data_IF_914010127754
#
_entry.id   IF_914010127754
#
_cell.length_a   1.000
_cell.length_b   1.000
_cell.length_c   1.000
_cell.angle_alpha   90.00
_cell.angle_beta   90.00
_cell.angle_gamma   90.00
#
_symmetry.space_group_name_H-M   'P 1'
#
loop_
_entity.id
_entity.type
_entity.pdbx_description
1 polymer ?
#
# COMPACT_ATOMS: atom_id res chain seq x y z
N UNK A 1 -5.06 14.85 -7.74
CA UNK A 1 -3.92 14.86 -6.55
C UNK A 1 -3.56 13.55 -6.47
N UNK A 2 -2.13 13.71 -5.93
CA UNK A 2 -1.27 12.55 -5.69
C UNK A 2 -1.00 12.87 -3.91
N UNK A 3 -0.67 11.64 -3.14
CA UNK A 3 0.08 12.07 -1.96
C UNK A 3 1.01 10.85 -2.47
N UNK A 4 2.46 11.21 -2.28
CA UNK A 4 3.57 10.30 -2.23
C UNK A 4 4.67 10.44 -1.01
N UNK A 5 5.05 9.38 -0.77
CA UNK A 5 5.71 8.94 0.35
C UNK A 5 7.44 9.55 0.24
N UNK A 6 7.36 10.38 1.25
CA UNK A 6 9.14 10.34 1.76
C UNK A 6 9.58 9.25 2.71
N UNK A 7 10.85 8.85 2.01
CA UNK A 7 11.46 7.58 2.13
C UNK A 7 12.97 7.78 3.30
N UNK A 8 12.91 8.09 4.42
CA UNK A 8 14.59 8.01 5.25
C UNK A 8 15.05 6.47 5.12
N UNK A 9 15.95 6.39 5.16
CA UNK A 9 17.07 5.26 5.45
C UNK A 9 17.37 4.45 6.33
N UNK A 10 17.98 3.51 6.90
CA UNK A 10 17.80 3.06 8.17
C UNK A 10 18.71 3.79 8.72
N UNK A 11 18.26 4.57 10.30
CA UNK A 11 19.26 5.27 10.97
C UNK A 11 18.85 6.91 10.90
N UNK A 12 17.89 7.44 9.64
CA UNK A 12 17.76 8.24 9.63
C UNK A 12 16.18 8.88 10.26
N UNK A 13 16.81 10.11 10.97
CA UNK A 13 15.37 11.24 11.17
C UNK A 13 14.38 11.41 10.25
N UNK A 14 12.95 11.69 10.80
CA UNK A 14 11.80 11.79 9.85
C UNK A 14 12.18 13.39 9.43
N UNK A 15 12.83 14.21 9.98
CA UNK A 15 13.06 15.42 9.16
C UNK A 15 15.04 15.60 8.73
N UNK A 16 15.62 14.38 8.33
CA UNK A 16 16.98 13.91 8.07
C UNK A 16 15.65 13.12 6.38
N UNK A 17 14.72 13.03 6.23
CA UNK A 17 14.54 12.98 5.16
C UNK A 17 13.75 14.40 4.34
N UNK A 18 14.02 15.85 5.24
CA UNK A 18 13.67 17.08 4.63
C UNK A 18 14.39 18.22 4.95
N UNK A 19 15.63 18.47 5.57
CA UNK A 19 15.88 19.71 5.77
C UNK A 19 17.56 19.36 5.89
N UNK A 20 18.11 19.74 4.57
CA UNK A 20 19.73 18.91 3.69
C UNK A 20 19.33 17.59 2.97
N UNK A 21 18.91 16.98 3.31
CA UNK A 21 17.81 16.11 4.34
C UNK A 21 18.91 15.24 5.85
N UNK A 22 18.80 16.53 7.60
CA UNK A 22 18.88 16.38 8.31
C UNK A 22 18.73 15.89 9.66
N UNK A 23 18.67 15.83 10.33
CA UNK A 23 20.15 14.96 11.30
C UNK A 23 19.68 14.05 11.80
N UNK A 24 20.37 12.80 11.92
CA UNK A 24 19.93 11.38 12.76
C UNK A 24 18.79 11.44 13.84
N UNK A 25 18.35 10.42 14.32
CA UNK A 25 16.81 9.57 15.22
C UNK A 25 17.22 10.00 16.31
N UNK A 26 16.04 9.41 17.08
CA UNK A 26 15.72 8.58 18.54
C UNK A 26 16.01 10.11 19.28
N UNK A 27 14.50 10.00 20.80
CA UNK A 27 13.92 11.03 20.79
C UNK A 27 13.48 12.31 19.52
N UNK A 28 14.58 12.45 18.92
CA UNK A 28 14.68 13.31 17.60
C UNK A 28 13.29 13.03 16.67
N UNK A 29 13.02 11.59 16.41
CA UNK A 29 12.40 10.94 15.61
C UNK A 29 10.31 11.67 16.12
N UNK A 30 10.45 11.12 17.11
CA UNK A 30 9.18 12.26 18.10
C UNK A 30 9.12 13.10 18.08
N UNK A 31 9.88 14.43 17.89
CA UNK A 31 10.32 15.76 17.80
C UNK A 31 9.96 16.29 16.61
N UNK A 32 10.24 15.11 15.62
CA UNK A 32 10.29 15.45 13.68
C UNK A 32 8.81 15.05 13.35
N UNK A 33 8.11 14.50 13.97
CA UNK A 33 6.73 14.03 13.58
C UNK A 33 5.76 15.07 14.09
N UNK A 34 6.05 15.76 15.23
CA UNK A 34 5.39 16.64 15.73
C UNK A 34 6.01 18.00 14.81
N UNK A 35 6.58 18.38 14.53
CA UNK A 35 7.17 19.57 13.71
C UNK A 35 6.29 19.22 12.39
N UNK A 36 6.42 18.03 11.63
CA UNK A 36 6.12 17.55 10.39
C UNK A 36 4.07 18.16 10.89
N UNK A 37 3.68 17.44 11.67
CA UNK A 37 2.21 18.38 12.03
C UNK A 37 2.27 19.41 12.07
N UNK A 38 2.60 20.19 13.23
CA UNK A 38 2.42 21.07 13.64
C UNK A 38 2.64 22.66 12.23
N UNK A 39 4.12 22.17 11.80
CA UNK A 39 4.12 23.35 10.50
C UNK A 39 4.87 22.90 8.98
N UNK A 40 4.24 21.64 8.74
CA UNK A 40 4.17 21.06 7.22
C UNK A 40 3.16 20.68 7.32
N UNK A 41 2.19 19.97 7.76
CA UNK A 41 0.73 19.86 7.58
C UNK A 41 0.80 18.63 7.24
N UNK A 42 1.79 17.57 7.77
CA UNK A 42 1.41 16.13 7.33
C UNK A 42 0.09 15.43 8.60
N UNK A 43 -0.37 14.61 8.25
CA UNK A 43 -1.11 13.61 8.96
C UNK A 43 -1.30 12.25 8.68
N UNK A 44 0.00 11.67 8.34
CA UNK A 44 -0.37 10.02 8.12
C UNK A 44 1.73 10.18 8.23
N UNK A 45 2.05 9.06 8.44
CA UNK A 45 3.10 8.29 8.40
C UNK A 45 3.08 6.87 7.97
N UNK A 46 4.02 6.18 7.47
CA UNK A 46 4.06 5.12 6.86
C UNK A 46 5.71 4.46 7.21
N UNK A 47 4.76 3.31 7.78
CA UNK A 47 6.23 1.95 8.31
C UNK A 47 6.17 0.73 7.85
N UNK A 48 7.07 -0.02 8.01
CA UNK A 48 7.08 -1.11 7.16
C UNK A 48 7.45 -2.50 8.57
N UNK A 49 6.66 -3.32 8.23
CA UNK A 49 6.65 -4.43 8.60
C UNK A 49 7.92 -5.76 7.53
N UNK A 50 8.06 -5.38 6.80
CA UNK A 50 8.78 -6.05 5.70
C UNK A 50 10.17 -5.29 5.43
N UNK A 51 11.47 -5.30 4.59
CA UNK A 51 12.46 -5.09 4.39
C UNK A 51 13.31 -5.01 5.74
N UNK A 52 13.85 -6.00 5.67
CA UNK A 52 14.23 -6.84 6.96
C UNK A 52 16.28 -5.93 6.97
N UNK A 53 16.50 -5.67 8.04
CA UNK A 53 17.63 -4.48 8.34
C UNK A 53 17.35 -3.37 7.10
N UNK A 54 16.50 -3.15 6.20
CA UNK A 54 16.31 -2.25 5.75
C UNK A 54 14.83 -0.50 6.73
N UNK A 55 14.11 -1.22 6.60
CA UNK A 55 12.65 -0.59 6.90
C UNK A 55 12.08 -1.25 8.18
N UNK A 56 12.26 -2.02 8.09
CA UNK A 56 11.48 -2.95 9.09
C UNK A 56 11.55 -2.51 10.19
N UNK A 57 10.58 -2.37 11.18
CA UNK A 57 10.48 -2.15 12.50
C UNK A 57 10.40 -3.57 13.22
N UNK A 58 10.47 -3.76 14.75
CA UNK A 58 9.89 -4.60 15.69
C UNK A 58 8.27 -4.33 16.04
N UNK A 59 8.01 -5.25 16.69
CA UNK A 59 6.69 -4.66 17.02
C UNK A 59 6.38 -4.04 18.27
N UNK A 60 7.98 -3.62 18.76
CA UNK A 60 8.36 -2.68 20.09
C UNK A 60 7.86 -1.55 19.88
N UNK A 61 8.42 -0.96 18.40
CA UNK A 61 8.56 0.44 18.08
C UNK A 61 7.82 0.33 17.08
N UNK A 62 7.08 -0.83 17.06
CA UNK A 62 5.35 -0.44 16.24
C UNK A 62 4.84 0.36 16.89
N UNK A 63 4.48 -0.43 18.01
CA UNK A 63 3.40 0.12 19.52
C UNK A 63 3.85 1.29 19.90
N UNK A 64 5.54 1.48 19.49
CA UNK A 64 5.98 3.17 20.16
C UNK A 64 5.29 4.12 18.98
N UNK A 65 5.46 4.10 17.79
CA UNK A 65 5.23 4.74 16.88
C UNK A 65 3.69 5.39 16.27
N UNK A 66 2.89 4.14 16.71
CA UNK A 66 1.41 4.11 17.06
C UNK A 66 1.20 4.64 18.16
N UNK A 67 1.57 4.51 18.72
CA UNK A 67 1.18 5.20 20.37
C UNK A 67 1.09 7.07 20.16
N UNK A 68 2.26 7.38 19.45
CA UNK A 68 2.58 8.68 19.27
C UNK A 68 1.93 9.04 18.29
N UNK A 69 1.82 8.35 16.80
CA UNK A 69 0.44 8.77 15.84
C UNK A 69 -0.70 9.11 16.15
N UNK A 70 -1.67 8.58 17.61
CA UNK A 70 -2.65 8.28 18.18
C UNK A 70 -1.99 9.74 18.91
N UNK A 71 -1.44 10.16 20.09
CA UNK A 71 -0.76 11.45 20.22
C UNK A 71 -1.12 12.75 19.16
N UNK A 72 -0.84 12.22 18.08
CA UNK A 72 -0.75 13.74 17.57
C UNK A 72 -1.86 13.48 16.62
N UNK A 73 -2.77 13.28 16.78
CA UNK A 73 -3.56 12.88 15.58
C UNK A 73 -3.82 12.62 14.53
N UNK A 74 -3.08 11.67 14.30
CA UNK A 74 -2.80 11.45 12.61
C UNK A 74 -2.75 9.87 12.42
N UNK A 75 -2.99 9.49 10.78
CA UNK A 75 -3.50 8.02 10.64
C UNK A 75 -2.22 7.37 10.23
N UNK A 76 -2.15 6.72 10.78
CA UNK A 76 -1.19 5.55 10.59
C UNK A 76 -0.64 4.47 9.29
N UNK A 77 -0.07 4.64 8.13
CA UNK A 77 -0.29 3.64 7.37
C UNK A 77 1.21 2.59 7.49
N UNK A 78 0.60 1.02 6.83
CA UNK A 78 1.37 -0.20 7.27
C UNK A 78 1.49 -0.51 5.97
N UNK A 79 3.23 -0.62 5.63
CA UNK A 79 2.88 -2.19 4.30
C UNK A 79 3.55 -3.20 5.43
N UNK A 80 1.86 -4.09 5.22
CA UNK A 80 2.07 -5.27 6.51
C UNK A 80 2.51 -6.67 5.77
N UNK A 81 3.60 -6.50 5.74
CA UNK A 81 4.01 -8.62 5.19
C UNK A 81 4.89 -8.94 6.45
N UNK A 82 5.10 -9.91 6.87
CA UNK A 82 6.24 -10.41 7.43
C UNK A 82 7.50 -10.66 7.22
N UNK A 83 8.34 -9.39 7.32
CA UNK A 83 10.02 -9.64 6.65
C UNK A 83 10.52 -10.64 6.77
N UNK A 84 10.86 -10.95 8.34
CA UNK A 84 11.54 -12.60 8.77
C UNK A 84 11.10 -13.63 8.18
N UNK A 85 9.53 -13.76 8.02
CA UNK A 85 9.21 -14.64 6.91
C UNK A 85 9.64 -14.50 5.33
N UNK A 86 9.81 -13.70 4.94
CA UNK A 86 9.99 -13.19 3.72
C UNK A 86 11.37 -13.06 3.58
N UNK A 87 12.99 -12.95 4.30
CA UNK A 87 13.55 -13.12 4.24
C UNK A 87 14.33 -14.73 4.43
N UNK A 88 13.43 -15.30 5.29
CA UNK A 88 13.92 -17.52 5.18
C UNK A 88 13.99 -17.71 3.99
N UNK A 89 12.14 -16.92 3.27
CA UNK A 89 11.80 -18.34 2.24
C UNK A 89 12.67 -17.51 1.17
N UNK A 90 12.88 -16.27 0.69
CA UNK A 90 14.03 -15.75 -0.11
C UNK A 90 15.26 -16.43 -0.63
N UNK A 91 16.23 -17.11 1.09
CA UNK A 91 17.02 -17.23 0.85
C UNK A 91 17.26 -19.11 0.78
N UNK A 92 15.40 -19.52 1.19
CA UNK A 92 15.56 -20.71 0.64
C UNK A 92 15.21 -20.94 -0.73
N UNK A 93 14.61 -20.27 -1.34
CA UNK A 93 14.07 -20.36 -3.04
C UNK A 93 15.45 -20.36 -3.98
N UNK A 94 16.40 -19.41 -3.30
CA UNK A 94 17.54 -19.00 -4.30
C UNK A 94 18.24 -20.03 -3.82
N UNK A 95 18.77 -20.53 -2.65
CA UNK A 95 19.44 -22.01 -1.93
C UNK A 95 18.78 -23.59 -2.98
N UNK A 96 17.44 -23.28 -3.11
CA UNK A 96 16.82 -24.60 -4.14
C UNK A 96 17.07 -23.90 -5.71
N UNK A 97 17.76 -22.99 -6.31
CA UNK A 97 17.92 -22.54 -7.94
C UNK A 97 16.88 -21.87 -8.02
N UNK A 98 15.81 -21.24 -7.66
CA UNK A 98 14.67 -20.63 -8.32
C UNK A 98 14.99 -19.11 -7.89
N UNK A 99 15.63 -18.42 -9.11
CA UNK A 99 16.12 -17.43 -9.39
C UNK A 99 15.17 -15.85 -10.34
N UNK A 100 14.37 -16.31 -10.83
CA UNK A 100 13.46 -15.97 -11.46
C UNK A 100 12.25 -14.96 -10.81
N UNK A 101 11.72 -14.23 -11.23
CA UNK A 101 10.18 -13.42 -11.40
C UNK A 101 9.30 -14.23 -10.27
N UNK A 102 9.23 -15.37 -10.57
CA UNK A 102 8.07 -16.50 -9.68
C UNK A 102 8.81 -16.90 -8.39
N UNK A 103 10.14 -16.48 -8.30
CA UNK A 103 10.50 -17.10 -6.64
C UNK A 103 10.51 -15.43 -5.70
N UNK A 104 9.81 -14.44 -6.55
CA UNK A 104 9.43 -13.21 -5.69
C UNK A 104 7.59 -13.28 -5.23
N UNK A 105 7.11 -13.87 -6.04
CA UNK A 105 6.08 -14.34 -5.49
C UNK A 105 5.76 -15.60 -4.63
N UNK A 106 6.74 -16.35 -4.65
CA UNK A 106 6.64 -17.22 -3.73
C UNK A 106 7.06 -17.14 -2.33
N UNK A 107 8.46 -16.06 -2.10
CA UNK A 107 8.72 -16.01 -0.89
C UNK A 107 7.68 -14.70 0.17
N UNK A 108 7.00 -14.25 -0.38
CA UNK A 108 5.94 -13.61 -0.11
C UNK A 108 4.44 -13.90 -0.38
N UNK A 109 4.20 -15.05 0.28
CA UNK A 109 2.93 -15.86 -0.43
C UNK A 109 1.77 -15.33 0.94
N UNK A 110 0.37 -15.18 0.64
CA UNK A 110 -0.74 -14.43 1.03
C UNK A 110 -0.79 -14.33 2.74
N UNK A 111 -0.14 -15.46 3.28
CA UNK A 111 0.11 -15.75 4.70
C UNK A 111 0.84 -14.63 5.27
N UNK A 112 1.92 -14.08 4.45
CA UNK A 112 3.06 -13.09 4.84
C UNK A 112 2.30 -12.28 5.67
N UNK A 113 1.31 -11.73 4.23
CA UNK A 113 0.92 -10.46 4.28
C UNK A 113 -0.49 -10.24 5.31
N UNK A 114 -1.07 -11.44 5.80
CA UNK A 114 -2.38 -11.66 6.02
C UNK A 114 -1.56 -11.84 8.05
N UNK A 115 -1.03 -12.35 8.47
CA UNK A 115 0.05 -12.44 9.38
C UNK A 115 -0.33 -10.97 9.82
N UNK A 116 1.07 -10.56 9.34
CA UNK A 116 1.44 -8.96 9.40
C UNK A 116 0.26 -8.17 9.35
N UNK A 117 -0.67 -8.26 8.61
CA UNK A 117 -1.57 -6.94 8.49
C UNK A 117 -2.82 -7.55 10.02
N UNK A 118 -2.89 -9.03 10.60
CA UNK A 118 -3.66 -8.65 11.80
C UNK A 118 -2.89 -8.55 13.03
N UNK A 119 -1.33 -8.90 13.09
CA UNK A 119 -0.75 -8.35 13.90
C UNK A 119 -0.94 -6.88 13.76
N UNK A 120 -0.64 -6.15 13.05
CA UNK A 120 -0.58 -4.39 13.18
C UNK A 120 -2.17 -3.74 13.61
N UNK A 121 -3.40 -4.66 13.28
CA UNK A 121 -4.40 -4.34 13.56
C UNK A 121 -4.69 -4.57 15.31
N UNK A 122 -4.10 -5.69 15.62
CA UNK A 122 -4.13 -5.84 17.27
C UNK A 122 -3.05 -5.18 18.29
N UNK A 123 -2.07 -4.51 17.46
CA UNK A 123 -1.23 -3.48 18.36
C UNK A 123 -1.96 -2.10 17.59
N UNK A 124 -2.27 -1.44 16.73
CA UNK A 124 -3.11 -0.45 16.54
C UNK A 124 -4.68 -0.31 16.94
N UNK A 125 -5.07 -1.21 17.61
CA UNK A 125 -5.95 -1.49 18.15
C UNK A 125 -5.98 -1.47 20.12
N UNK A 126 -4.80 -1.90 20.74
CA UNK A 126 -4.24 -2.58 21.61
C UNK A 126 -4.08 -0.76 22.40
N UNK A 127 -3.34 -0.05 21.17
CA UNK A 127 -2.83 1.80 21.45
C UNK A 127 -4.03 2.88 20.12
N UNK A 128 -5.18 2.27 20.67
CA UNK A 128 -6.72 3.00 19.72
C UNK A 128 -6.26 4.12 18.82
N UNK A 129 -5.08 3.57 18.04
CA UNK A 129 -4.97 4.48 16.90
C UNK A 129 -5.39 4.01 15.30
N UNK A 130 -5.95 4.45 14.80
CA UNK A 130 -6.24 4.51 13.30
C UNK A 130 -5.18 3.82 12.38
N UNK A 131 -5.38 2.78 12.17
CA UNK A 131 -4.92 1.73 10.66
C UNK A 131 -4.98 2.00 9.53
N UNK A 132 -4.35 2.07 8.41
CA UNK A 132 -4.24 2.33 7.32
C UNK A 132 -3.60 0.98 6.38
N UNK A 133 -4.06 -0.21 6.15
CA UNK A 133 -3.15 -0.68 5.50
C UNK A 133 -3.24 -0.64 4.06
N UNK A 134 -1.44 -0.32 3.50
CA UNK A 134 -1.87 0.23 2.15
C UNK A 134 -1.79 -1.02 1.21
N UNK A 135 -1.84 -1.01 -0.11
CA UNK A 135 -1.73 -2.20 -1.09
C UNK A 135 -2.21 -3.52 -0.94
N UNK A 136 -3.42 -3.57 -0.84
CA UNK A 136 -3.93 -4.60 0.28
C UNK A 136 -3.64 -5.70 -1.03
N UNK A 137 -3.12 -6.62 -1.32
CA UNK A 137 -2.99 -7.76 -3.01
C UNK A 137 -3.74 -8.77 -2.39
N UNK A 138 -3.90 -9.11 -1.27
CA UNK A 138 -4.27 -10.73 -0.82
C UNK A 138 -6.06 -10.92 -0.47
N UNK A 139 -6.48 -11.86 -0.60
CA UNK A 139 -8.10 -12.26 -0.34
C UNK A 139 -7.45 -12.27 1.75
N UNK A 140 -6.55 -13.03 1.79
CA UNK A 140 -6.48 -13.12 3.43
C UNK A 140 -6.30 -12.28 3.96
N UNK A 141 -5.59 -11.42 3.40
CA UNK A 141 -5.26 -9.96 4.22
C UNK A 141 -6.57 -8.84 4.19
N UNK A 142 -7.17 -8.54 2.80
CA UNK A 142 -8.60 -7.93 3.25
C UNK A 142 -9.72 -9.08 4.31
N UNK A 143 -9.40 -9.77 4.28
CA UNK A 143 -10.47 -10.97 5.43
C UNK A 143 -9.86 -10.05 7.18
N UNK A 144 -8.54 -10.27 7.24
CA UNK A 144 -8.16 -9.40 8.26
C UNK A 144 -8.54 -7.95 8.39
N UNK A 145 -8.67 -7.55 7.58
CA UNK A 145 -9.18 -5.95 7.52
C UNK A 145 -11.12 -5.88 7.38
N UNK A 146 -11.49 -7.05 7.18
CA UNK A 146 -12.59 -7.29 7.06
C UNK A 146 -13.22 -7.42 8.42
N UNK A 147 -13.22 -8.58 8.88
CA UNK A 147 -13.20 -8.85 10.50
C UNK A 147 -12.99 -7.87 11.53
N UNK A 148 -11.53 -7.06 11.52
CA UNK A 148 -11.18 -5.96 12.30
C UNK A 148 -12.18 -4.87 12.35
N UNK A 149 -12.92 -4.84 11.11
CA UNK A 149 -14.04 -3.44 10.48
C UNK A 149 -15.48 -4.05 11.24
N UNK A 150 -16.08 -5.30 11.24
CA UNK A 150 -16.67 -5.74 11.64
C UNK A 150 -16.74 -6.20 13.54
N UNK A 151 -15.50 -5.89 13.81
CA UNK A 151 -15.17 -6.04 15.28
C UNK A 151 -15.25 -4.38 15.92
N UNK A 152 -15.80 -3.70 15.59
CA UNK A 152 -15.50 -2.29 15.17
C UNK A 152 -13.89 -1.38 15.39
N UNK A 153 -13.12 -1.98 15.40
CA UNK A 153 -11.11 -1.79 15.20
C UNK A 153 -11.56 -0.45 13.94
N UNK A 154 -10.61 0.43 14.21
CA UNK A 154 -10.96 1.76 13.63
C UNK A 154 -9.13 1.14 12.54
N UNK A 155 -9.93 0.87 11.10
CA UNK A 155 -9.42 0.29 10.61
C UNK A 155 -9.73 0.65 8.71
N UNK A 156 -8.76 0.75 8.40
CA UNK A 156 -8.94 1.39 6.72
C UNK A 156 -7.61 0.37 5.64
N UNK A 157 -8.70 -0.32 4.87
CA UNK A 157 -7.62 -1.18 3.56
C UNK A 157 -7.94 -0.32 2.60
N UNK A 158 -6.62 -0.23 1.30
CA UNK A 158 -6.37 0.73 0.17
C UNK A 158 -5.61 -0.84 -0.48
N UNK A 159 -6.82 -1.66 -1.49
CA UNK A 159 -6.13 -1.93 -2.69
C UNK A 159 -5.24 -0.94 -3.52
N UNK A 160 -4.96 -1.38 -4.77
CA UNK A 160 -4.24 -0.51 -5.70
C UNK A 160 -4.34 -1.20 -6.83
N UNK A 161 -4.65 -0.50 -7.98
CA UNK A 161 -4.96 -0.53 -9.45
C UNK A 161 -4.04 -1.97 -9.98
N UNK A 162 -2.74 -2.57 -9.57
CA UNK A 162 -2.64 -3.53 -10.10
C UNK A 162 -3.42 -5.07 -9.32
N UNK A 163 -3.68 -4.93 -8.23
CA UNK A 163 -3.78 -5.61 -7.64
C UNK A 163 -5.74 -5.88 -8.28
N UNK A 164 -6.16 -5.00 -8.55
CA UNK A 164 -7.80 -4.97 -9.18
C UNK A 164 -8.15 -4.92 -10.69
N UNK A 165 -7.06 -5.20 -11.57
CA UNK A 165 -6.64 -5.09 -12.87
C UNK A 165 -5.97 -6.45 -13.42
N UNK A 166 -5.07 -6.63 -12.83
CA UNK A 166 -4.36 -8.05 -13.01
C UNK A 166 -3.90 -9.02 -12.01
N UNK A 167 -3.55 -10.16 -11.79
CA UNK A 167 -3.45 -10.99 -11.40
C UNK A 167 -1.36 -11.56 -11.11
N UNK A 168 -1.17 -12.37 -10.08
CA UNK A 168 0.41 -12.94 -10.39
C UNK A 168 0.56 -14.17 -11.72
N UNK A 169 -0.04 -14.68 -12.21
CA UNK A 169 0.44 -15.80 -12.97
C UNK A 169 1.16 -15.03 -14.36
N UNK A 170 1.26 -13.81 -14.19
CA UNK A 170 2.73 -12.90 -15.16
C UNK A 170 3.84 -13.46 -14.26
N UNK A 171 3.91 -13.96 -13.55
CA UNK A 171 5.28 -14.27 -12.73
C UNK A 171 6.03 -15.46 -13.11
N UNK A 172 5.06 -16.41 -13.93
CA UNK A 172 5.50 -17.61 -14.73
C UNK A 172 5.03 -17.38 -16.22
N UNK A 173 5.66 -16.15 -16.52
CA UNK A 173 5.75 -16.03 -18.13
C UNK A 173 7.29 -16.27 -18.81
N UNK A 174 7.12 -17.11 -19.75
CA UNK A 174 8.18 -17.49 -20.23
C UNK A 174 9.61 -16.27 -20.61
N UNK A 175 8.79 -14.71 -21.08
CA UNK A 175 9.79 -13.74 -21.19
C UNK A 175 9.51 -13.43 -19.93
N UNK A 176 10.75 -13.26 -19.51
CA UNK A 176 11.64 -12.83 -18.00
C UNK A 176 11.35 -11.73 -17.94
N UNK A 177 11.35 -10.19 -18.97
CA UNK A 177 11.06 -9.15 -19.18
C UNK A 177 9.84 -8.63 -18.74
N UNK A 178 8.48 -9.94 -19.11
CA UNK A 178 7.21 -9.54 -18.87
C UNK A 178 6.88 -10.18 -17.79
N UNK A 179 7.77 -11.01 -16.95
CA UNK A 179 7.71 -11.30 -15.68
C UNK A 179 8.08 -10.54 -14.67
N UNK A 180 9.52 -9.93 -14.80
CA UNK A 180 10.03 -9.26 -14.10
C UNK A 180 9.21 -7.86 -13.76
N UNK A 181 8.56 -7.07 -15.27
CA UNK A 181 7.63 -6.00 -15.02
C UNK A 181 6.80 -5.92 -13.45
N UNK A 182 6.00 -7.43 -13.50
CA UNK A 182 4.96 -7.28 -12.56
C UNK A 182 5.82 -7.38 -11.22
N UNK A 183 6.47 -7.28 -10.87
CA UNK A 183 7.70 -7.41 -9.18
C UNK A 183 7.38 -6.19 -8.44
N UNK A 184 6.36 -6.55 -7.34
CA UNK A 184 6.24 -5.49 -6.33
C UNK A 184 6.28 -6.38 -5.51
N UNK A 185 6.03 -5.63 -4.13
CA UNK A 185 5.98 -5.86 -2.81
C UNK A 185 4.47 -5.19 -1.82
N UNK A 186 3.71 -6.33 -1.23
CA UNK A 186 2.88 -7.15 -1.99
C UNK A 186 2.73 -7.94 -3.32
N UNK A 187 3.52 -9.04 -4.04
CA UNK A 187 2.99 -9.52 -4.99
C UNK A 187 1.44 -9.53 -5.10
N UNK A 188 1.27 -9.78 -6.82
CA UNK A 188 0.27 -9.87 -7.22
C UNK A 188 -0.05 -11.46 -6.66
N UNK A 189 -1.60 -11.30 -6.22
CA UNK A 189 -1.63 -12.60 -6.51
C UNK A 189 -1.81 -13.77 -7.00
N UNK A 190 -1.38 -14.94 -7.16
CA UNK A 190 -1.61 -15.80 -8.27
C UNK A 190 -3.03 -16.83 -8.37
N UNK A 191 -4.01 -16.05 -7.28
CA UNK A 191 -5.43 -16.65 -8.02
C UNK A 191 -5.91 -15.87 -8.59
N UNK A 192 -6.60 -16.16 -10.07
CA UNK A 192 -6.84 -15.04 -10.52
C UNK A 192 -8.31 -14.78 -10.21
N UNK A 193 -8.88 -15.36 -8.94
CA UNK A 193 -10.22 -14.39 -8.79
C UNK A 193 -10.01 -13.53 -7.29
N UNK A 194 -8.64 -13.32 -7.31
CA UNK A 194 -8.51 -12.37 -5.91
C UNK A 194 -8.75 -11.11 -6.53
N UNK A 195 -8.63 -10.65 -7.73
CA UNK A 195 -8.97 -8.98 -8.00
C UNK A 195 -10.46 -8.84 -7.90
N UNK A 196 -11.33 -9.74 -8.17
CA UNK A 196 -12.84 -9.54 -8.32
C UNK A 196 -13.40 -9.68 -6.76
N UNK A 197 -12.31 -10.16 -5.92
CA UNK A 197 -12.70 -10.49 -4.55
C UNK A 197 -12.17 -9.56 -4.15
N UNK A 198 -11.45 -8.79 -4.08
CA UNK A 198 -11.03 -7.42 -3.70
C UNK A 198 -11.95 -6.45 -4.14
N UNK A 199 -12.12 -6.33 -5.18
CA UNK A 199 -13.25 -5.22 -5.78
C UNK A 199 -14.70 -5.32 -4.92
N UNK A 200 -15.13 -6.29 -4.92
CA UNK A 200 -16.35 -6.69 -4.17
C UNK A 200 -16.52 -6.12 -2.72
N UNK A 201 -15.07 -6.53 -2.32
CA UNK A 201 -15.07 -5.43 -0.83
C UNK A 201 -14.46 -4.19 -0.49
N UNK A 202 -14.04 -3.49 -1.94
CA UNK A 202 -13.89 -2.35 -1.92
C UNK A 202 -15.65 -1.70 -2.00
N UNK A 203 -16.40 -2.18 -3.21
CA UNK A 203 -17.92 -1.73 -3.18
C UNK A 203 -18.71 -1.90 -1.74
N UNK A 204 -18.23 -2.58 -1.17
CA UNK A 204 -18.78 -2.52 0.38
C UNK A 204 -18.41 -1.90 1.40
N UNK A 205 -16.92 -1.12 1.39
CA UNK A 205 -16.50 -0.45 2.05
C UNK A 205 -15.52 -1.33 2.87
N UNK A 206 -15.59 -2.18 3.21
CA UNK A 206 -14.78 -3.19 3.49
C UNK A 206 -13.20 -3.08 3.27
N UNK A 207 -12.84 -2.57 2.38
CA UNK A 207 -11.69 -1.92 1.35
C UNK A 207 -12.28 -0.44 1.10
N UNK A 208 -11.07 0.46 1.48
CA UNK A 208 -11.74 2.17 1.33
C UNK A 208 -11.89 3.38 0.41
N UNK A 209 -10.86 2.97 -0.21
CA UNK A 209 -10.03 3.70 -1.22
C UNK A 209 -8.96 2.73 -2.24
N UNK A 210 -8.75 3.25 -3.45
CA UNK A 210 -7.33 2.79 -4.09
C UNK A 210 -6.86 3.66 -4.74
N UNK A 211 -5.70 3.12 -4.32
CA UNK A 211 -4.17 3.63 -4.46
C UNK A 211 -3.53 3.27 -6.03
N UNK A 212 -2.41 3.49 -6.07
CA UNK A 212 -1.96 2.78 -7.09
C UNK A 212 -0.23 2.28 -6.79
N UNK A 213 0.53 2.50 -6.14
CA UNK A 213 1.91 2.21 -5.82
C UNK A 213 2.73 2.88 -6.83
N UNK A 214 2.63 3.30 -7.52
CA UNK A 214 3.16 3.73 -9.11
C UNK A 214 4.52 4.17 -9.17
N UNK A 215 5.56 2.84 -8.70
CA UNK A 215 7.13 3.28 -8.53
C UNK A 215 7.62 1.92 -9.88
N UNK A 216 7.93 3.08 -11.27
CA UNK A 216 8.13 2.72 -12.29
C UNK A 216 9.47 2.39 -12.58
N UNK A 217 9.89 1.08 -12.96
CA UNK A 217 11.62 0.73 -13.76
C UNK A 217 11.18 0.40 -15.00
N UNK A 218 11.82 0.80 -15.62
CA UNK A 218 12.66 0.28 -16.85
C UNK A 218 13.28 -1.49 -17.30
N UNK A 219 12.64 -1.80 -18.23
CA UNK A 219 13.64 -3.60 -18.16
C UNK A 219 15.16 -3.54 -18.12
N UNK A 220 15.69 -2.44 -18.51
CA UNK A 220 17.46 -2.40 -17.94
C UNK A 220 17.19 -2.21 -16.08
N UNK A 221 16.75 -1.83 -15.85
CA UNK A 221 16.38 -1.32 -14.37
C UNK A 221 16.23 -2.71 -13.58
N UNK A 222 15.22 -3.39 -14.13
CA UNK A 222 14.44 -4.51 -13.81
C UNK A 222 15.79 -5.34 -13.81
N UNK A 223 16.65 -5.55 -14.92
CA UNK A 223 17.43 -6.45 -15.15
C UNK A 223 18.45 -6.75 -13.86
N UNK A 224 18.68 -5.32 -13.43
CA UNK A 224 19.35 -6.00 -12.36
C UNK A 224 19.16 -7.35 -11.14
N UNK A 225 18.18 -7.51 -10.78
CA UNK A 225 17.92 -8.84 -10.76
C UNK A 225 17.25 -9.82 -11.69
N UNK A 226 18.16 -10.41 -12.68
CA UNK A 226 18.71 -10.88 -13.81
C UNK A 226 18.61 -12.93 -13.13
N UNK A 227 19.00 -12.85 -12.67
CA UNK A 227 19.98 -13.93 -12.02
C UNK A 227 19.71 -14.23 -10.46
N UNK A 228 18.78 -13.18 -10.10
CA UNK A 228 18.91 -13.41 -8.54
C UNK A 228 17.31 -12.30 -8.18
N UNK A 229 16.31 -12.57 -7.88
CA UNK A 229 14.94 -11.72 -8.19
C UNK A 229 14.68 -11.06 -6.97
N UNK A 230 15.58 -11.35 -5.59
CA UNK A 230 15.77 -10.17 -4.66
C UNK A 230 16.49 -8.79 -5.28
N UNK A 231 16.72 -9.01 -6.15
CA UNK A 231 17.85 -7.87 -6.71
C UNK A 231 16.94 -7.00 -8.16
N UNK A 232 15.44 -7.20 -8.23
CA UNK A 232 14.87 -6.88 -9.11
C UNK A 232 13.84 -5.76 -8.51
N UNK A 233 14.37 -4.28 -9.14
CA UNK A 233 13.66 -3.23 -8.60
C UNK A 233 11.78 -3.25 -8.42
N UNK A 234 10.98 -3.55 -7.08
CA UNK A 234 10.00 -3.64 -6.77
C UNK A 234 9.01 -2.22 -7.16
N UNK A 235 8.19 -2.74 -7.81
CA UNK A 235 7.11 -1.49 -8.41
C UNK A 235 6.37 -1.67 -10.17
N UNK A 236 5.00 -1.13 -9.91
CA UNK A 236 5.05 -0.82 -11.04
C UNK A 236 4.06 0.40 -11.90
N UNK A 237 3.69 0.56 -12.50
CA UNK A 237 3.00 1.64 -13.58
C UNK A 237 1.25 1.73 -12.68
N UNK A 238 1.12 2.17 -13.09
CA UNK A 238 -0.77 2.29 -12.44
C UNK A 238 -1.51 3.98 -12.30
N UNK A 239 -0.75 5.02 -12.23
CA UNK A 239 -0.94 6.53 -12.05
C UNK A 239 -1.97 6.82 -12.94
N UNK A 240 -1.86 6.65 -13.97
CA UNK A 240 -2.97 7.37 -15.04
C UNK A 240 -3.97 6.11 -15.43
N UNK A 241 -3.83 4.85 -15.74
CA UNK A 241 -4.41 3.65 -15.87
C UNK A 241 -5.69 3.85 -14.51
N UNK A 242 -5.46 3.91 -13.58
CA UNK A 242 -6.11 3.51 -11.88
C UNK A 242 -7.71 3.82 -12.42
N UNK A 243 -8.55 5.05 -13.04
CA UNK A 243 -9.52 5.48 -12.99
C UNK A 243 -10.14 4.67 -14.18
N UNK A 244 -9.58 4.17 -14.85
CA UNK A 244 -9.55 3.44 -16.59
C UNK A 244 -10.29 1.74 -15.88
N UNK A 245 -9.53 1.71 -15.00
CA UNK A 245 -9.47 -0.28 -14.63
C UNK A 245 -10.48 -0.07 -13.41
N UNK A 246 -10.20 1.21 -12.23
CA UNK A 246 -11.26 0.63 -11.47
C UNK A 246 -13.42 0.95 -12.07
N UNK A 247 -13.01 1.86 -13.43
CA UNK A 247 -14.44 1.74 -13.56
C UNK A 247 -15.16 0.32 -14.78
N UNK A 248 -14.09 0.02 -15.60
CA UNK A 248 -13.96 -0.85 -16.05
C UNK A 248 -14.35 -2.38 -15.11
N UNK A 249 -13.21 -2.70 -14.20
CA UNK A 249 -13.61 -3.64 -13.21
C UNK A 249 -14.37 -3.81 -11.82
N UNK A 250 -15.19 -2.38 -11.79
CA UNK A 250 -15.96 -2.19 -10.61
C UNK A 250 -17.58 -1.59 -11.05
N UNK A 251 -17.11 -0.62 -12.10
CA UNK A 251 -18.77 -0.02 -12.61
C UNK A 251 -19.50 -0.41 -13.62
N UNK A 252 -18.75 -0.94 -14.82
CA UNK A 252 -18.93 -1.76 -15.75
C UNK A 252 -19.42 -3.08 -15.10
N UNK A 253 -18.72 -3.61 -14.96
CA UNK A 253 -18.85 -4.43 -14.13
C UNK A 253 -20.36 -4.85 -13.22
N UNK A 254 -21.01 -4.27 -12.96
CA UNK A 254 -22.02 -4.18 -12.05
C UNK A 254 -21.88 -4.01 -10.47
N UNK A 255 -20.72 -4.16 -10.24
CA UNK A 255 -20.28 -4.44 -8.75
C UNK A 255 -20.43 -3.08 -8.08
N UNK A 256 -20.37 -1.98 -8.40
CA UNK A 256 -20.41 -0.82 -7.85
C UNK A 256 -21.05 0.77 -8.72
N UNK A 257 -21.75 1.31 -7.91
CA UNK A 257 -22.42 2.33 -8.73
C UNK A 257 -20.89 3.49 -9.30
N UNK A 258 -21.62 4.68 -9.70
CA UNK A 258 -20.76 5.94 -10.05
C UNK A 258 -20.32 6.70 -9.18
N UNK A 259 -20.91 6.59 -8.09
CA UNK A 259 -21.09 7.41 -6.30
C UNK A 259 -19.97 6.55 -5.73
N UNK A 260 -20.25 5.36 -5.93
CA UNK A 260 -19.42 4.61 -5.09
C UNK A 260 -17.81 4.81 -5.61
N UNK A 261 -17.94 4.70 -7.26
CA UNK A 261 -16.50 5.10 -7.79
C UNK A 261 -15.75 6.15 -7.13
N UNK A 262 -16.96 7.31 -7.40
CA UNK A 262 -16.77 8.66 -6.89
C UNK A 262 -15.80 8.40 -5.23
N UNK A 263 -16.24 7.38 -4.79
CA UNK A 263 -15.97 8.07 -2.86
C UNK A 263 -14.91 7.01 -3.00
N UNK A 264 -14.23 5.84 -3.56
CA UNK A 264 -13.03 5.07 -3.56
C UNK A 264 -12.21 5.86 -4.24
N UNK A 265 -12.45 6.44 -5.34
CA UNK A 265 -10.90 6.76 -6.17
C UNK A 265 -10.91 8.25 -5.62
N UNK A 266 -11.64 9.34 -5.12
CA UNK A 266 -11.04 10.58 -4.61
C UNK A 266 -12.16 10.76 -3.00
N UNK A 267 -13.16 10.76 -2.80
CA UNK A 267 -13.66 11.24 -1.72
C UNK A 267 -13.46 10.91 -0.44
N UNK A 268 -13.62 9.52 -0.70
CA UNK A 268 -12.78 8.53 0.97
C UNK A 268 -11.12 9.07 1.51
N UNK A 269 -10.26 8.87 0.43
CA UNK A 269 -9.13 9.51 0.56
C UNK A 269 -9.31 11.03 1.10
N UNK A 270 -10.04 11.89 0.38
CA UNK A 270 -9.93 13.14 1.18
C UNK A 270 -10.46 13.28 2.56
N UNK A 271 -11.56 12.71 3.06
CA UNK A 271 -11.94 12.55 4.43
C UNK A 271 -10.69 12.09 5.39
N UNK A 272 -10.10 10.85 4.62
CA UNK A 272 -8.90 10.08 5.99
C UNK A 272 -7.84 11.08 5.64
N UNK A 273 -7.67 11.33 4.60
CA UNK A 273 -6.44 12.18 4.66
C UNK A 273 -6.80 14.05 4.97
N UNK A 274 -7.53 14.45 5.44
CA UNK A 274 -8.40 15.50 6.32
C UNK A 274 -8.37 16.64 5.26
N UNK A 275 -8.74 16.56 3.83
CA UNK A 275 -8.60 17.34 2.42
C UNK A 275 -9.95 18.15 2.35
N UNK A 276 -11.19 16.77 2.83
CA UNK A 276 -12.52 16.95 2.42
C UNK A 276 -13.66 18.39 3.53
N UNK A 277 -13.95 18.96 2.99
CA UNK A 277 -14.61 18.58 1.14
C UNK A 277 -13.83 19.64 0.21
N UNK A 278 -12.34 20.53 0.58
CA UNK A 278 -11.57 21.38 -0.27
C UNK A 278 -11.09 20.60 -1.64
N UNK A 279 -11.08 19.10 -1.44
CA UNK A 279 -10.88 18.02 -2.46
C UNK A 279 -11.81 17.11 -2.16
N UNK A 280 -11.92 16.08 -3.81
CA UNK A 280 -12.96 15.01 -3.38
C UNK A 280 -14.64 15.01 -3.24
N UNK A 281 -15.05 16.56 -3.95
CA UNK A 281 -16.07 16.76 -3.86
C UNK A 281 -16.57 17.87 -4.83
N UNK A 282 -17.26 18.06 -5.83
CA UNK A 282 -17.95 19.16 -6.61
C UNK A 282 -18.94 19.93 -5.54
N UNK A 283 -18.55 21.15 -4.75
CA UNK A 283 -19.69 21.89 -4.36
C UNK A 283 -18.95 23.35 -4.29
N UNK A 284 -20.17 23.90 -4.05
CA UNK A 284 -19.13 25.87 -4.00
C UNK A 284 -18.51 25.54 -2.43
N UNK A 285 -17.38 26.27 -3.09
CA UNK A 285 -15.82 26.50 -2.19
C UNK A 285 -14.67 25.42 -2.01
N UNK A 286 -15.25 24.07 -2.96
CA UNK A 286 -14.45 23.55 -3.21
C UNK A 286 -13.37 23.63 -4.22
N UNK A 287 -12.41 23.40 -4.48
CA UNK A 287 -10.70 23.07 -5.43
C UNK A 287 -11.40 22.73 -6.80
N UNK A 288 -11.20 23.53 -8.13
CA UNK A 288 -11.84 22.88 -9.40
C UNK A 288 -11.11 22.51 -9.95
N UNK A 289 -10.78 20.70 -9.02
CA UNK A 289 -10.25 19.53 -9.73
C UNK A 289 -11.03 18.71 -9.93
N UNK A 290 -11.77 19.50 -11.22
CA UNK A 290 -13.01 17.94 -11.86
C UNK A 290 -12.24 17.57 -13.15
N UNK A 291 -12.70 16.57 -13.13
CA UNK A 291 -12.59 15.46 -14.44
C UNK A 291 -13.81 15.36 -15.06
N UNK A 292 -13.81 15.47 -16.72
CA UNK A 292 -15.07 15.08 -18.06
C UNK A 292 -15.07 13.93 -17.48
N UNK A 293 -15.70 12.79 -17.35
CA UNK A 293 -15.45 11.37 -17.74
C UNK A 293 -16.45 10.96 -18.79
N UNK A 294 -16.06 10.66 -19.61
CA UNK A 294 -17.22 9.66 -20.92
C UNK A 294 -16.79 8.29 -20.21
N UNK A 295 -18.46 7.35 -20.26
CA UNK A 295 -18.65 6.49 -19.64
C UNK A 295 -18.05 5.15 -20.79
N UNK A 296 -18.53 5.77 -21.69
CA UNK A 296 -19.03 5.01 -23.05
C UNK A 296 -17.68 4.68 -24.06
N UNK A 297 -16.62 5.65 -23.57
CA UNK A 297 -15.29 5.88 -24.29
C UNK A 297 -14.41 4.40 -24.64
N UNK A 298 -13.76 4.18 -25.45
CA UNK A 298 -13.50 2.80 -25.63
C UNK A 298 -11.66 2.88 -25.79
#
# INVERSE_FOLDING_TARGET
MIIDFAIPQKGCSLIEAFDKWKSWADPKVKKEMKNLVQDKGVNSFKMFMAYKDLYMLSDEELYAVLSYCKELGTIAQVHAENGELIAQNSKKLLAMGITGPEGHALSHSEDVEAEATHRAIAIANTVNCPLFVVHVMSKSSARMITNARNEGKVVYGEPIAAGLGTDGTNYWNEDWAHAAAHVMSPPLSPDPSTPDFLMNLLANDDLSVVGTDNCTFDTCQKALGKDDFTKIPNGLNGVEDRMSVVWEKGVYSGKMDENRFVAVTSTNAAKIFNLYPKKGRIAVGSDADIVIWDPEAT
#
